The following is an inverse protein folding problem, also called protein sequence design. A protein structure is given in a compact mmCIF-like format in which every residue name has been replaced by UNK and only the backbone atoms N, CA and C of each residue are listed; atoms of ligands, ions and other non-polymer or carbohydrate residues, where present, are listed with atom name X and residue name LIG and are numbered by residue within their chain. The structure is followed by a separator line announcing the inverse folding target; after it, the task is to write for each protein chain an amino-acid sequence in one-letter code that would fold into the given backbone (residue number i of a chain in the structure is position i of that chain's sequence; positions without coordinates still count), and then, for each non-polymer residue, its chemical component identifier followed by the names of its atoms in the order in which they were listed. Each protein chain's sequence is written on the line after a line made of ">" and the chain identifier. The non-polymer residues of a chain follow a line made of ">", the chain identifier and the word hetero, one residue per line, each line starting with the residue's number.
data_IF_633498326869
#
_entry.id   IF_633498326869
#
_cell.length_a   1.000
_cell.length_b   1.000
_cell.length_c   1.000
_cell.angle_alpha   90.00
_cell.angle_beta   90.00
_cell.angle_gamma   90.00
#
_symmetry.space_group_name_H-M   'P 1'
#
loop_
_entity.id
_entity.type
_entity.pdbx_description
1 polymer ?
#
# COMPACT_ATOMS: atom_id res chain seq x y z
N UNK A 1 19.91 -25.06 -0.54
CA UNK A 1 18.91 -24.26 -0.33
C UNK A 1 19.46 -23.32 0.78
N UNK A 2 19.08 -21.95 0.18
CA UNK A 2 19.63 -20.87 1.84
C UNK A 2 18.21 -20.83 2.39
N UNK A 3 18.70 -20.82 3.59
CA UNK A 3 17.57 -20.30 4.33
C UNK A 3 17.31 -19.43 4.34
N UNK A 4 15.66 -19.50 3.96
CA UNK A 4 14.83 -18.22 3.47
C UNK A 4 14.63 -16.99 4.51
N UNK A 5 15.00 -16.87 6.12
CA UNK A 5 15.43 -16.45 7.11
C UNK A 5 16.50 -15.22 6.81
N UNK A 6 17.05 -15.48 5.47
CA UNK A 6 18.39 -14.80 5.13
C UNK A 6 18.08 -13.88 3.90
N UNK A 7 16.78 -14.37 3.23
CA UNK A 7 16.57 -13.31 2.37
C UNK A 7 16.69 -11.90 1.93
N UNK A 8 17.08 -11.11 1.33
CA UNK A 8 17.06 -9.89 1.59
C UNK A 8 15.74 -8.98 0.83
N UNK A 9 15.10 -9.93 0.42
CA UNK A 9 13.10 -9.18 0.51
C UNK A 9 12.28 -9.31 2.03
N UNK A 10 13.00 -10.58 2.89
CA UNK A 10 12.69 -10.86 4.55
C UNK A 10 12.75 -9.80 5.01
N UNK A 11 14.09 -9.46 5.09
CA UNK A 11 14.88 -8.16 6.05
C UNK A 11 14.51 -7.14 5.65
N UNK A 12 13.94 -6.79 4.50
CA UNK A 12 13.51 -4.96 4.30
C UNK A 12 11.61 -5.30 4.55
N UNK A 13 11.27 -6.29 4.21
CA UNK A 13 9.97 -6.43 4.68
C UNK A 13 9.61 -6.16 6.44
N UNK A 14 10.58 -7.40 6.87
CA UNK A 14 10.53 -6.82 8.49
C UNK A 14 10.55 -5.33 8.98
N UNK A 15 11.37 -4.87 8.39
CA UNK A 15 12.69 -3.76 8.71
C UNK A 15 11.16 -2.77 8.81
N UNK A 16 10.28 -2.70 7.22
CA UNK A 16 9.57 -1.85 6.94
C UNK A 16 8.29 -1.92 7.62
N UNK A 17 7.90 -3.03 8.15
CA UNK A 17 6.63 -3.37 9.53
C UNK A 17 7.21 -2.86 10.61
N UNK A 18 8.52 -2.95 11.44
CA UNK A 18 8.95 -1.85 12.21
C UNK A 18 9.08 -0.97 12.62
N UNK A 19 9.19 -0.13 11.19
CA UNK A 19 9.10 1.35 10.66
C UNK A 19 8.00 1.88 11.05
N UNK A 20 6.38 1.32 10.16
CA UNK A 20 5.50 1.72 10.00
C UNK A 20 5.16 1.08 11.83
N UNK A 21 5.72 0.41 12.85
CA UNK A 21 4.78 0.34 13.75
C UNK A 21 5.14 1.62 14.51
N UNK A 22 6.85 1.67 14.57
CA UNK A 22 6.74 3.04 15.49
C UNK A 22 6.42 4.15 14.96
N UNK A 23 6.05 4.36 13.74
CA UNK A 23 5.46 5.49 13.59
C UNK A 23 4.03 5.59 14.02
N UNK A 24 3.32 4.49 14.64
CA UNK A 24 2.01 4.55 15.20
C UNK A 24 1.17 4.29 13.95
N UNK A 25 1.58 3.96 12.69
CA UNK A 25 0.14 3.78 11.89
C UNK A 25 0.16 2.28 11.58
N UNK A 26 0.45 1.14 12.20
CA UNK A 26 -0.65 -0.04 12.82
C UNK A 26 -0.68 -0.74 14.01
N UNK A 27 -1.49 -0.08 14.38
CA UNK A 27 -2.37 -0.23 15.74
C UNK A 27 -2.69 -1.64 15.85
N UNK A 28 -2.00 -2.21 16.86
CA UNK A 28 -2.61 -3.92 16.87
C UNK A 28 -2.31 -4.62 16.04
N UNK A 29 -3.32 -5.12 15.27
CA UNK A 29 -3.22 -5.79 13.83
C UNK A 29 -3.79 -5.39 12.92
N UNK A 30 -3.93 -3.95 12.91
CA UNK A 30 -3.72 -2.93 11.49
C UNK A 30 -3.15 -2.77 10.98
N UNK A 31 -2.72 -2.58 9.98
CA UNK A 31 -2.50 -2.52 8.37
C UNK A 31 -1.39 -3.70 7.99
N UNK A 32 -1.89 -4.11 6.35
CA UNK A 32 -0.57 -5.02 5.73
C UNK A 32 -0.05 -5.18 5.10
N UNK A 33 0.87 -5.44 4.26
CA UNK A 33 1.93 -5.46 2.82
C UNK A 33 1.86 -6.55 2.01
N UNK A 34 1.41 -6.51 1.22
CA UNK A 34 1.76 -7.76 -0.10
C UNK A 34 2.79 -6.97 -0.93
N UNK A 35 3.82 -8.15 -0.88
CA UNK A 35 5.34 -7.87 -2.19
C UNK A 35 5.38 -8.96 -2.76
N UNK A 36 5.21 -8.12 -4.24
CA UNK A 36 5.41 -9.17 -5.43
C UNK A 36 6.98 -9.37 -5.78
N UNK A 37 6.97 -11.12 -6.09
CA UNK A 37 8.45 -11.81 -5.56
C UNK A 37 8.90 -12.35 -7.01
N UNK A 38 9.87 -11.74 -8.12
CA UNK A 38 10.94 -12.43 -9.06
C UNK A 38 10.62 -13.72 -8.79
N UNK A 39 10.43 -14.91 -9.61
CA UNK A 39 10.60 -16.08 -9.55
C UNK A 39 12.14 -16.82 -9.37
N UNK A 40 13.27 -15.44 -9.95
CA UNK A 40 14.80 -15.26 -9.40
C UNK A 40 14.66 -15.37 -8.18
N UNK A 41 14.03 -14.39 -7.68
CA UNK A 41 14.32 -13.63 -6.07
C UNK A 41 14.26 -15.15 -5.03
N UNK A 42 13.24 -15.46 -5.70
CA UNK A 42 12.72 -16.67 -4.59
C UNK A 42 13.22 -18.39 -4.52
N UNK A 43 13.73 -18.67 -5.80
CA UNK A 43 14.29 -19.66 -6.22
C UNK A 43 15.47 -20.51 -5.20
N UNK A 44 16.17 -19.26 -5.13
CA UNK A 44 17.42 -20.32 -4.10
C UNK A 44 16.95 -20.14 -2.59
N UNK A 45 15.51 -20.11 -1.69
CA UNK A 45 15.17 -20.33 -0.59
C UNK A 45 13.85 -21.01 -0.62
N UNK A 46 13.83 -21.31 -1.77
CA UNK A 46 12.42 -22.44 -1.60
C UNK A 46 12.80 -23.67 -2.12
N UNK A 47 11.83 -24.72 -1.66
CA UNK A 47 11.56 -26.18 -2.04
C UNK A 47 10.31 -26.03 -2.90
N UNK A 48 9.95 -27.11 -3.72
CA UNK A 48 8.78 -27.34 -4.37
C UNK A 48 7.42 -27.55 -3.35
N UNK A 49 8.21 -28.18 -2.50
CA UNK A 49 7.36 -28.45 -0.99
C UNK A 49 5.81 -27.08 -0.83
N UNK A 50 4.73 -27.62 -1.44
CA UNK A 50 3.37 -26.89 -1.03
C UNK A 50 3.14 -27.30 0.58
N UNK A 51 2.76 -26.35 1.52
CA UNK A 51 2.49 -26.71 2.90
C UNK A 51 1.18 -26.96 3.11
N UNK A 52 0.44 -25.77 2.31
CA UNK A 52 -0.93 -26.13 2.34
C UNK A 52 -1.56 -24.94 1.41
N UNK A 53 -2.71 -25.43 0.79
CA UNK A 53 -3.41 -24.93 -0.27
C UNK A 53 -4.88 -23.80 0.35
N UNK A 54 -5.23 -22.80 0.44
CA UNK A 54 -6.00 -21.72 0.65
C UNK A 54 -6.89 -21.03 -0.37
N UNK A 55 -8.31 -21.29 -0.63
CA UNK A 55 -8.64 -20.60 -1.39
C UNK A 55 -9.06 -19.10 -1.44
N UNK A 56 -9.22 -18.13 -2.35
CA UNK A 56 -8.86 -17.27 -2.69
C UNK A 56 -10.81 -16.50 -2.72
N UNK A 57 -11.76 -17.01 -2.76
CA UNK A 57 -12.77 -16.59 -3.05
C UNK A 57 -13.07 -15.35 -3.81
N UNK A 58 -12.40 -15.40 -5.25
CA UNK A 58 -12.47 -14.49 -6.21
C UNK A 58 -11.42 -14.99 -7.14
N UNK A 59 -11.62 -14.59 -8.26
CA UNK A 59 -10.44 -14.60 -9.56
C UNK A 59 -9.54 -13.78 -9.31
N UNK A 60 -7.88 -14.44 -9.68
CA UNK A 60 -6.65 -14.03 -9.26
C UNK A 60 -5.99 -14.55 -10.81
N UNK A 61 -7.07 -14.80 -12.00
CA UNK A 61 -6.22 -15.69 -12.88
C UNK A 61 -4.95 -14.72 -13.28
N UNK A 62 -5.11 -13.25 -13.34
CA UNK A 62 -3.38 -12.03 -14.40
C UNK A 62 -2.61 -12.51 -13.12
N UNK A 63 -2.45 -13.24 -11.99
CA UNK A 63 -1.12 -13.37 -10.87
C UNK A 63 -1.03 -15.07 -10.98
N UNK A 64 -1.66 -15.88 -11.93
CA UNK A 64 -1.27 -17.29 -11.57
C UNK A 64 0.42 -17.63 -11.95
N UNK A 65 1.07 -18.07 -10.99
CA UNK A 65 2.14 -18.50 -10.61
C UNK A 65 2.94 -17.69 -10.02
N UNK A 66 2.62 -16.78 -9.67
CA UNK A 66 3.19 -15.51 -8.95
C UNK A 66 3.69 -15.92 -7.55
N UNK A 67 4.69 -15.15 -7.22
CA UNK A 67 5.17 -15.37 -5.60
C UNK A 67 5.13 -13.71 -4.91
N UNK A 68 4.23 -14.20 -3.62
CA UNK A 68 4.17 -12.97 -2.74
C UNK A 68 4.29 -13.17 -1.56
N UNK A 69 5.63 -12.47 -0.62
CA UNK A 69 5.24 -12.39 0.35
C UNK A 69 4.20 -11.32 1.41
N UNK A 70 3.41 -11.63 2.23
CA UNK A 70 2.29 -10.98 3.12
C UNK A 70 2.12 -11.38 4.14
N UNK A 71 2.16 -10.08 4.68
CA UNK A 71 1.53 -9.83 6.37
C UNK A 71 0.07 -11.17 6.65
N UNK A 72 0.15 -11.71 7.49
CA UNK A 72 -0.72 -12.22 8.33
C UNK A 72 -1.75 -11.98 9.04
N UNK A 73 -2.90 -12.20 8.90
CA UNK A 73 -4.32 -12.25 9.40
C UNK A 73 -4.08 -12.37 10.98
N UNK A 74 -4.40 -11.10 11.54
CA UNK A 74 -4.31 -11.02 13.02
C UNK A 74 -3.07 -10.77 13.27
N UNK A 75 -1.93 -10.76 12.79
CA UNK A 75 -0.81 -10.51 13.04
C UNK A 75 -0.54 -9.10 13.54
N UNK A 76 0.27 -8.65 14.20
CA UNK A 76 1.10 -7.41 14.72
C UNK A 76 2.56 -7.11 13.86
N UNK A 77 2.21 -5.87 13.41
CA UNK A 77 3.67 -5.31 12.75
C UNK A 77 5.23 -5.63 13.78
N UNK A 78 4.88 -5.14 15.46
CA UNK A 78 5.71 -5.27 16.10
C UNK A 78 6.30 -6.68 16.57
N UNK A 79 5.80 -7.79 15.82
CA UNK A 79 6.34 -8.81 16.31
C UNK A 79 7.03 -9.26 15.02
N UNK A 80 6.74 -8.84 14.00
CA UNK A 80 7.38 -9.61 12.54
C UNK A 80 8.78 -9.73 12.63
N UNK A 81 9.50 -8.85 12.88
CA UNK A 81 10.92 -8.94 13.11
C UNK A 81 11.41 -10.18 13.92
N UNK A 82 10.90 -9.93 15.19
CA UNK A 82 10.94 -11.17 16.34
C UNK A 82 10.76 -12.89 15.81
N UNK A 83 9.30 -12.89 15.13
CA UNK A 83 9.11 -14.19 14.84
C UNK A 83 8.39 -13.88 13.19
N UNK A 84 9.44 -13.98 12.44
CA UNK A 84 8.75 -13.53 10.94
C UNK A 84 7.95 -14.76 10.07
N UNK A 85 8.48 -16.19 10.81
CA UNK A 85 7.88 -17.36 10.13
C UNK A 85 6.34 -17.36 11.13
N UNK A 86 5.80 -16.88 11.87
CA UNK A 86 4.92 -16.88 12.56
C UNK A 86 3.95 -15.56 11.69
N UNK A 87 4.57 -14.25 11.26
CA UNK A 87 4.07 -13.12 11.17
C UNK A 87 3.68 -12.75 9.73
N UNK A 88 4.60 -14.04 8.79
CA UNK A 88 4.49 -13.56 7.28
C UNK A 88 4.32 -14.80 6.73
N UNK A 89 4.33 -14.93 5.51
CA UNK A 89 3.44 -16.01 4.80
C UNK A 89 4.28 -15.82 3.17
N UNK A 90 5.17 -16.66 2.67
CA UNK A 90 5.45 -16.24 1.32
C UNK A 90 4.39 -17.78 0.58
N UNK A 91 3.54 -17.15 -0.46
CA UNK A 91 2.74 -17.40 -0.98
C UNK A 91 2.61 -18.16 -2.73
N UNK A 92 2.38 -18.65 -3.20
CA UNK A 92 1.99 -18.76 -5.07
C UNK A 92 0.59 -18.93 -5.09
N UNK A 93 0.30 -17.85 -6.52
CA UNK A 93 -1.05 -17.99 -6.73
C UNK A 93 -1.08 -19.47 -7.88
N UNK A 94 -1.81 -20.44 -7.25
CA UNK A 94 -2.10 -21.37 -8.09
C UNK A 94 -2.29 -21.69 -10.08
N UNK A 95 -2.24 -22.40 -10.38
CA UNK A 95 -2.63 -22.48 -11.81
C UNK A 95 -4.22 -22.13 -12.00
N UNK A 96 -4.90 -22.54 -10.94
CA UNK A 96 -6.41 -22.78 -11.06
C UNK A 96 -7.06 -21.08 -11.03
N UNK A 97 -5.92 -20.10 -10.37
CA UNK A 97 -6.32 -18.72 -10.56
C UNK A 97 -7.07 -18.61 -9.17
N UNK A 98 -7.78 -19.42 -8.59
CA UNK A 98 -8.53 -19.79 -7.38
C UNK A 98 -8.00 -20.05 -5.87
N UNK A 99 -6.79 -20.20 -5.94
CA UNK A 99 -6.35 -20.93 -4.81
C UNK A 99 -4.98 -20.30 -4.62
N UNK A 100 -4.34 -19.81 -3.26
CA UNK A 100 -3.39 -19.70 -2.98
C UNK A 100 -2.50 -21.05 -2.37
N UNK A 101 -1.31 -20.90 -2.68
CA UNK A 101 -0.27 -22.13 -2.20
C UNK A 101 0.55 -21.50 -1.45
N UNK A 102 0.58 -21.92 0.12
CA UNK A 102 1.23 -21.77 1.06
C UNK A 102 2.59 -22.29 0.95
N UNK A 103 3.74 -21.68 0.46
CA UNK A 103 5.48 -22.25 0.42
C UNK A 103 6.01 -21.90 1.76
N UNK A 104 5.77 -21.20 2.55
CA UNK A 104 6.75 -20.85 3.75
C UNK A 104 5.45 -19.67 4.82
N UNK A 105 6.37 -19.55 6.05
CA UNK A 105 5.62 -18.92 7.00
C UNK A 105 3.90 -19.75 7.87
N UNK A 106 3.33 -18.67 8.23
CA UNK A 106 2.24 -18.85 9.07
C UNK A 106 2.39 -20.04 10.00
N UNK A 107 3.78 -20.73 10.51
CA UNK A 107 3.66 -21.62 11.37
C UNK A 107 3.13 -22.11 12.15
N UNK A 108 2.36 -20.89 12.91
CA UNK A 108 0.73 -21.43 13.69
C UNK A 108 -0.22 -22.03 13.19
N UNK A 109 -0.25 -22.30 11.72
CA UNK A 109 -1.58 -22.31 11.12
C UNK A 109 -2.72 -21.08 11.04
N UNK A 110 -1.78 -20.06 11.24
CA UNK A 110 -2.05 -18.70 10.66
C UNK A 110 -2.68 -18.20 8.72
N UNK A 111 -3.28 -17.33 8.35
CA UNK A 111 -3.22 -17.68 6.87
C UNK A 111 -2.59 -15.81 6.62
N UNK A 112 -2.54 -15.36 5.16
CA UNK A 112 -2.60 -14.07 4.56
C UNK A 112 -3.51 -13.04 5.42
N UNK A 113 -3.49 -12.02 5.04
CA UNK A 113 -4.48 -10.90 5.67
C UNK A 113 -5.51 -10.73 5.19
N UNK A 114 -6.65 -10.50 6.03
CA UNK A 114 -8.40 -10.57 5.57
C UNK A 114 -8.75 -9.41 4.54
N UNK A 115 -7.61 -8.33 4.28
CA UNK A 115 -7.59 -7.66 3.37
C UNK A 115 -6.73 -8.20 1.74
N UNK A 116 -6.48 -9.36 1.81
CA UNK A 116 -6.37 -10.04 0.34
C UNK A 116 -6.80 -9.79 -0.47
N UNK A 117 -8.21 -10.16 -0.16
CA UNK A 117 -8.49 -9.58 -1.75
C UNK A 117 -8.13 -8.15 -2.55
N UNK A 118 -8.31 -7.33 -1.65
CA UNK A 118 -7.83 -5.66 -2.03
C UNK A 118 -6.17 -5.74 -2.90
N UNK A 119 -5.52 -6.67 -1.60
CA UNK A 119 -4.38 -6.60 -2.14
C UNK A 119 -3.99 -7.15 -3.63
N UNK A 120 -4.51 -8.19 -3.92
CA UNK A 120 -4.31 -9.29 -5.18
C UNK A 120 -5.06 -8.13 -6.28
N UNK A 121 -5.88 -7.87 -5.97
CA UNK A 121 -6.70 -7.20 -7.07
C UNK A 121 -6.51 -5.55 -7.58
N UNK A 122 -5.62 -4.92 -6.95
CA UNK A 122 -4.45 -3.50 -7.11
C UNK A 122 -3.65 -4.45 -7.31
N UNK A 123 -3.03 -4.79 -6.95
CA UNK A 123 -1.84 -5.71 -8.10
C UNK A 123 -1.97 -6.02 -9.66
N UNK A 124 -2.87 -6.44 -9.75
CA UNK A 124 -3.51 -6.64 -11.12
C UNK A 124 -4.00 -5.73 -11.99
N UNK A 125 -4.48 -4.98 -10.96
CA UNK A 125 -4.79 -2.97 -11.86
C UNK A 125 -3.16 -2.17 -11.90
N UNK A 126 -2.42 -2.16 -11.21
CA UNK A 126 -1.17 -1.87 -10.72
C UNK A 126 0.22 -2.37 -11.93
N UNK A 127 -0.29 -3.73 -11.83
CA UNK A 127 0.59 -4.71 -13.10
C UNK A 127 0.03 -3.75 -14.92
N UNK A 128 -0.81 -3.58 -14.54
CA UNK A 128 -1.62 -2.86 -16.00
C UNK A 128 -1.12 -1.68 -16.35
N UNK A 129 -0.79 -0.78 -15.32
CA UNK A 129 -0.38 0.85 -15.57
C UNK A 129 1.28 0.83 -15.45
N UNK A 130 1.97 -0.17 -14.67
CA UNK A 130 3.64 -0.27 -14.15
C UNK A 130 3.75 -1.70 -14.04
N UNK A 131 4.63 -2.47 -15.07
CA UNK A 131 4.84 -4.07 -14.32
C UNK A 131 5.78 -3.75 -13.40
N UNK A 132 6.56 -2.69 -13.01
CA UNK A 132 7.17 -2.70 -11.88
C UNK A 132 6.43 -2.44 -10.69
N UNK A 133 5.56 -2.14 -10.46
CA UNK A 133 4.64 -1.77 -9.54
C UNK A 133 4.58 -3.34 -8.21
N UNK A 134 5.42 -3.34 -7.66
CA UNK A 134 5.80 -4.80 -7.01
C UNK A 134 5.21 -4.57 -5.52
N UNK A 135 4.62 -3.58 -4.74
CA UNK A 135 3.80 -3.33 -3.34
C UNK A 135 3.23 -2.96 -3.44
N UNK A 136 1.77 -3.72 -2.41
CA UNK A 136 0.62 -3.00 -2.17
C UNK A 136 0.50 -3.03 -0.65
N UNK A 137 0.59 -1.39 -0.32
CA UNK A 137 1.25 -1.56 1.49
C UNK A 137 -0.30 -0.61 1.75
N UNK A 138 -1.13 -0.77 3.11
CA UNK A 138 -1.92 -0.79 3.91
C UNK A 138 -1.73 -0.23 5.26
N UNK A 139 -2.18 0.62 5.83
CA UNK A 139 -1.80 1.57 7.07
C UNK A 139 -2.43 2.39 7.70
N UNK A 140 -2.81 3.09 8.52
CA UNK A 140 -3.22 3.91 9.36
C UNK A 140 -2.54 4.92 9.79
N UNK A 141 -2.36 6.29 9.10
CA UNK A 141 -1.12 6.83 9.16
C UNK A 141 -2.59 8.04 10.19
N UNK A 142 -1.97 8.30 11.85
CA UNK A 142 -3.24 9.23 12.08
C UNK A 142 -3.80 10.51 11.10
N UNK A 143 -2.75 11.26 11.37
CA UNK A 143 -3.21 12.54 10.31
C UNK A 143 -4.18 12.57 8.89
N UNK A 144 -3.41 11.60 8.20
CA UNK A 144 -3.88 10.97 7.10
C UNK A 144 -5.60 10.75 7.79
N UNK A 145 -6.18 9.71 8.85
CA UNK A 145 -6.98 9.24 9.03
C UNK A 145 -8.03 10.76 9.54
N UNK A 146 -7.21 11.69 10.30
CA UNK A 146 -7.65 12.76 10.83
C UNK A 146 -8.51 13.71 9.91
N UNK A 147 -7.65 14.12 8.77
CA UNK A 147 -8.01 14.31 7.80
C UNK A 147 -9.15 14.28 7.06
N UNK A 148 -9.89 12.81 7.22
CA UNK A 148 -10.56 12.50 6.68
C UNK A 148 -12.28 12.84 7.33
N UNK A 149 -12.03 13.45 8.38
CA UNK A 149 -13.45 14.02 9.50
C UNK A 149 -13.53 15.62 9.40
N UNK A 150 -12.63 16.32 8.69
CA UNK A 150 -12.52 17.56 8.37
C UNK A 150 -12.67 18.23 7.38
N UNK A 151 -11.59 17.49 6.31
CA UNK A 151 -11.71 17.92 4.92
C UNK A 151 -12.81 16.95 4.12
N UNK A 152 -13.11 17.34 2.83
CA UNK A 152 -14.35 17.33 1.77
C UNK A 152 -13.27 15.91 1.12
N UNK A 153 -14.18 14.70 1.41
CA UNK A 153 -13.58 13.63 0.56
C UNK A 153 -13.64 13.11 -0.63
N UNK A 154 -13.18 14.37 -1.77
CA UNK A 154 -13.21 14.31 -3.23
C UNK A 154 -11.51 14.22 -3.25
N UNK A 155 -11.56 13.60 -4.31
CA UNK A 155 -10.15 12.66 -4.91
C UNK A 155 -9.45 14.59 -5.23
N UNK A 156 -10.12 15.19 -5.85
CA UNK A 156 -9.51 16.38 -6.52
C UNK A 156 -9.10 17.89 -5.53
N UNK A 157 -10.33 17.81 -4.52
CA UNK A 157 -9.81 18.80 -3.40
C UNK A 157 -9.30 18.42 -2.42
N UNK A 158 -8.88 17.00 -1.81
CA UNK A 158 -8.21 16.07 -1.10
C UNK A 158 -6.43 16.61 -1.69
N UNK A 159 -6.16 15.70 -2.93
CA UNK A 159 -5.20 16.13 -3.38
C UNK A 159 -4.59 17.43 -3.72
N UNK A 160 -4.96 18.35 -3.89
CA UNK A 160 -5.00 20.25 -4.06
C UNK A 160 -4.49 20.25 -2.62
N UNK A 161 -5.37 20.33 -2.11
CA UNK A 161 -5.15 20.68 -0.48
C UNK A 161 -3.52 19.93 0.07
N UNK A 162 -3.33 18.53 0.18
CA UNK A 162 -2.01 18.22 0.48
C UNK A 162 -1.17 18.82 -0.64
N UNK A 163 -1.06 18.73 -1.88
CA UNK A 163 -0.17 19.32 -3.21
C UNK A 163 0.41 20.71 -2.35
N UNK A 164 -0.93 21.58 -1.81
CA UNK A 164 0.01 23.12 -1.00
C UNK A 164 0.39 22.90 0.51
N UNK A 165 0.47 21.73 1.26
CA UNK A 165 1.13 21.75 2.35
C UNK A 165 2.51 21.69 2.19
N UNK A 166 2.79 21.35 1.11
CA UNK A 166 4.77 20.86 1.03
C UNK A 166 5.23 21.04 -0.28
N UNK A 167 6.30 21.22 -0.71
CA UNK A 167 6.88 21.43 -1.70
C UNK A 167 6.63 20.01 -2.53
N UNK A 168 7.03 18.69 -1.53
CA UNK A 168 7.81 17.89 -2.70
C UNK A 168 6.34 17.19 -2.99
N UNK A 169 5.09 16.97 -2.60
CA UNK A 169 4.21 16.72 -2.67
C UNK A 169 3.70 16.33 -4.33
N UNK A 170 3.35 17.36 -5.04
CA UNK A 170 3.38 17.18 -6.44
C UNK A 170 4.04 16.26 -6.88
N UNK A 171 5.16 16.41 -6.64
CA UNK A 171 6.45 15.96 -7.41
C UNK A 171 6.78 14.63 -6.63
N UNK A 172 6.11 13.80 -5.85
CA UNK A 172 6.61 12.62 -5.01
C UNK A 172 4.81 11.63 -5.78
N UNK A 173 3.78 12.33 -5.55
CA UNK A 173 2.24 11.98 -6.20
C UNK A 173 1.86 12.72 -6.84
N UNK A 174 1.98 12.75 -8.37
CA UNK A 174 1.82 14.03 -8.90
C UNK A 174 0.08 13.14 -9.63
N UNK A 175 0.13 11.94 -9.79
CA UNK A 175 -0.88 11.14 -9.78
C UNK A 175 -2.37 11.36 -9.02
N UNK A 176 -1.97 12.24 -7.89
CA UNK A 176 -2.88 12.68 -6.89
C UNK A 176 -3.07 11.04 -5.79
N UNK A 177 -4.38 11.96 -5.56
CA UNK A 177 -4.69 10.50 -4.64
C UNK A 177 -6.32 10.15 -4.44
N UNK A 178 -6.57 8.66 -4.92
CA UNK A 178 -7.90 8.35 -5.12
C UNK A 178 -8.84 8.08 -3.32
N UNK A 179 -9.76 8.24 -3.84
CA UNK A 179 -10.66 8.38 -2.43
C UNK A 179 -11.78 7.38 -2.66
N UNK A 180 -12.16 6.62 -1.55
CA UNK A 180 -13.13 6.02 -1.35
C UNK A 180 -14.36 6.26 -0.11
N UNK A 181 -15.51 6.46 -0.17
CA UNK A 181 -16.52 6.56 1.08
C UNK A 181 -15.90 5.34 1.75
N UNK A 182 -16.69 5.51 3.35
CA UNK A 182 -16.53 4.19 4.09
C UNK A 182 -17.31 2.83 3.30
N UNK A 183 -16.32 1.80 3.59
CA UNK A 183 -16.66 0.37 3.05
C UNK A 183 -16.57 -0.36 3.91
N UNK A 184 -17.61 -1.75 4.07
CA UNK A 184 -16.82 -2.64 5.16
C UNK A 184 -15.56 -3.38 4.06
N UNK A 185 -14.52 -3.50 5.37
CA UNK A 185 -13.05 -3.81 4.94
C UNK A 185 -13.26 -5.42 4.85
N UNK A 186 -12.31 -5.79 4.20
CA UNK A 186 -11.99 -7.31 4.09
C UNK A 186 -13.05 -7.74 2.86
N UNK A 187 -13.95 -7.35 2.53
CA UNK A 187 -14.81 -7.78 1.34
C UNK A 187 -14.20 -7.54 -0.29
N UNK A 188 -14.65 -8.50 -1.24
CA UNK A 188 -14.54 -8.49 -2.60
C UNK A 188 -14.91 -7.10 -3.03
N UNK A 189 -16.04 -6.03 -2.54
CA UNK A 189 -16.43 -5.16 -3.00
C UNK A 189 -15.74 -3.95 -2.71
N UNK A 190 -14.92 -3.59 -1.53
CA UNK A 190 -13.98 -2.75 -1.36
C UNK A 190 -12.52 -2.95 -2.20
N UNK A 191 -12.51 -4.27 -2.04
CA UNK A 191 -11.04 -4.94 -2.82
C UNK A 191 -11.41 -4.08 -4.57
N UNK A 192 -12.65 -4.24 -5.14
CA UNK A 192 -12.86 -4.23 -6.23
C UNK A 192 -12.78 -2.42 -6.69
N UNK A 193 -13.28 -1.63 -5.83
CA UNK A 193 -13.15 -0.51 -5.80
C UNK A 193 -11.99 0.03 -5.33
N UNK A 194 -11.07 -0.52 -5.16
CA UNK A 194 -9.91 -0.01 -4.14
C UNK A 194 -8.68 -0.34 -5.77
N UNK A 195 -8.69 -1.05 -6.65
CA UNK A 195 -8.34 -2.16 -7.75
C UNK A 195 -8.76 -0.61 -8.78
N UNK A 196 -10.34 -0.78 -8.69
CA UNK A 196 -10.63 0.63 -9.79
C UNK A 196 -10.01 2.20 -9.66
N UNK A 197 -9.94 2.27 -8.72
CA UNK A 197 -8.73 3.52 -8.18
C UNK A 197 -7.52 3.28 -8.34
N UNK A 198 -7.12 2.48 -8.15
CA UNK A 198 -5.88 2.18 -8.65
C UNK A 198 -5.39 1.80 -10.36
N UNK A 199 -5.94 1.95 -10.99
CA UNK A 199 -5.77 2.02 -12.34
C UNK A 199 -5.66 3.74 -12.64
N UNK A 200 -5.82 4.56 -11.96
CA UNK A 200 -5.27 5.75 -11.92
C UNK A 200 -4.71 6.60 -11.25
N UNK A 201 -4.61 6.05 -9.39
CA UNK A 201 -3.91 6.69 -8.57
C UNK A 201 -3.00 5.36 -7.41
N UNK A 202 -1.30 5.93 -7.49
CA UNK A 202 -0.92 5.09 -6.70
C UNK A 202 -0.89 5.28 -5.20
N UNK A 203 -1.98 5.76 -4.97
CA UNK A 203 -2.43 6.23 -3.39
C UNK A 203 -3.88 6.19 -3.27
N UNK A 204 -4.76 5.19 -2.58
CA UNK A 204 -6.01 5.40 -2.67
C UNK A 204 -6.45 5.22 -0.91
N UNK A 205 -7.17 6.86 0.05
CA UNK A 205 -7.73 7.15 0.92
C UNK A 205 -8.72 6.28 0.99
N UNK A 206 -9.05 5.06 2.18
CA UNK A 206 -10.40 4.51 2.29
C UNK A 206 -11.16 5.59 3.81
N UNK A 207 -12.22 6.01 3.35
CA UNK A 207 -12.73 7.03 4.01
C UNK A 207 -12.72 6.25 5.64
N UNK A 208 -12.18 7.07 6.64
CA UNK A 208 -12.25 6.71 8.23
C UNK A 208 -11.58 5.35 8.24
N UNK A 209 -10.61 4.80 7.81
CA UNK A 209 -10.02 3.57 7.58
C UNK A 209 -8.49 4.09 7.65
N UNK A 210 -8.12 4.36 6.41
CA UNK A 210 -6.52 4.40 6.17
C UNK A 210 -6.56 4.17 5.04
N UNK A 211 -5.17 4.19 4.60
CA UNK A 211 -4.60 4.46 3.06
C UNK A 211 -4.37 2.92 2.60
N UNK A 212 -3.94 2.94 1.29
CA UNK A 212 -3.13 2.21 0.53
C UNK A 212 -2.33 2.96 -0.27
N UNK A 213 -0.77 2.52 -0.65
CA UNK A 213 -0.05 2.79 -1.34
C UNK A 213 0.25 1.59 -2.50
N UNK A 214 0.79 1.59 -3.65
CA UNK A 214 1.42 0.68 -4.42
C UNK A 214 2.36 1.68 -5.24
N UNK A 215 3.51 0.59 -5.16
CA UNK A 215 4.98 1.46 -5.72
C UNK A 215 5.74 -0.10 -6.16
N UNK A 216 7.30 0.28 -6.56
CA UNK A 216 7.95 -0.42 -7.20
C UNK A 216 8.36 -1.82 -6.10
N UNK A 217 8.91 -0.75 -5.12
CA UNK A 217 9.31 -1.12 -3.71
C UNK A 217 8.81 -1.29 -2.50
N UNK A 218 9.22 -1.13 -1.31
CA UNK A 218 9.03 -1.13 -0.25
C UNK A 218 9.46 0.04 0.19
N UNK A 219 10.42 0.50 0.03
CA UNK A 219 10.93 2.54 -0.39
C UNK A 219 10.08 2.91 -0.76
N UNK A 220 9.72 3.11 -1.98
CA UNK A 220 9.33 4.05 -2.49
C UNK A 220 7.77 4.01 -2.35
N UNK A 221 6.93 2.71 -1.82
CA UNK A 221 5.28 2.52 -1.34
C UNK A 221 5.41 3.77 0.18
N UNK A 222 6.06 2.70 0.61
CA UNK A 222 6.45 3.80 2.55
C UNK A 222 6.34 5.56 2.23
N UNK A 223 7.74 5.63 1.40
CA UNK A 223 7.69 7.20 1.17
C UNK A 223 6.65 7.70 0.43
N UNK A 224 6.02 7.26 -0.28
CA UNK A 224 4.31 7.87 -0.78
C UNK A 224 3.46 7.94 0.55
N UNK A 225 3.29 7.18 1.19
CA UNK A 225 2.37 7.02 2.15
C UNK A 225 2.71 7.99 3.15
N UNK A 226 4.03 8.22 3.50
CA UNK A 226 4.89 9.24 4.23
C UNK A 226 4.67 10.81 4.06
N UNK A 227 4.71 10.78 2.74
CA UNK A 227 4.49 12.36 1.99
C UNK A 227 3.15 12.23 2.46
N UNK A 228 2.34 11.68 2.13
CA UNK A 228 0.92 12.46 2.15
C UNK A 228 0.75 12.11 3.80
N UNK A 229 0.77 11.51 4.58
CA UNK A 229 1.02 11.88 6.15
C UNK A 229 1.58 13.05 6.96
N UNK A 230 2.97 13.51 6.21
CA UNK A 230 3.22 14.82 6.32
C UNK A 230 2.60 15.62 5.62
N UNK A 231 1.94 15.92 4.58
CA UNK A 231 1.18 16.88 4.38
C UNK A 231 -0.31 16.97 5.12
N UNK A 232 -0.62 15.93 5.70
CA UNK A 232 -1.96 15.90 6.27
C UNK A 232 -1.42 16.17 7.82
N UNK A 233 -0.63 15.91 8.49
CA UNK A 233 -0.10 16.24 9.62
C UNK A 233 0.54 18.00 9.80
N UNK A 234 0.70 18.75 8.78
CA UNK A 234 0.50 20.02 8.42
C UNK A 234 -0.51 20.95 8.40
N UNK A 235 -1.37 19.96 7.65
CA UNK A 235 -3.00 20.86 7.51
C UNK A 235 -3.59 20.65 9.14
N UNK A 236 -3.27 19.29 9.59
CA UNK A 236 -4.23 19.01 10.39
C UNK A 236 -3.96 20.29 11.78
N UNK A 237 -2.21 20.05 11.82
CA UNK A 237 -1.81 21.16 12.76
C UNK A 237 -2.19 23.10 12.27
N UNK A 238 -2.27 23.01 11.41
CA UNK A 238 -2.87 24.68 10.58
C UNK A 238 -3.63 25.01 10.11
N UNK A 239 -5.07 24.32 10.36
CA UNK A 239 -6.34 24.23 9.92
C UNK A 239 -7.12 24.91 10.59
N UNK A 240 -7.05 25.12 12.19
CA UNK A 240 -7.56 26.13 12.90
C UNK A 240 -7.06 26.98 12.93
N UNK A 241 -5.97 27.33 12.20
CA UNK A 241 -5.26 29.20 12.02
C UNK A 241 -5.53 29.97 10.81
N UNK A 242 -5.51 30.89 10.69
CA UNK A 242 -5.81 31.85 9.89
C UNK A 242 -4.21 31.53 9.02
N UNK A 243 -4.27 30.96 7.48
CA UNK A 243 -3.53 30.83 6.15
C UNK A 243 -2.91 31.98 5.88
N UNK A 244 -1.82 31.85 5.89
CA UNK A 244 -0.85 33.18 5.75
C UNK A 244 -0.33 33.31 4.84
N UNK A 245 0.47 31.98 4.21
CA UNK A 245 1.21 31.67 2.81
C UNK A 245 0.31 30.26 2.02
N UNK A 246 0.70 29.99 1.39
CA UNK A 246 0.16 28.58 0.59
C UNK A 246 1.20 28.60 -0.42
N UNK A 247 1.28 27.22 -1.41
CA UNK A 247 1.92 27.05 -2.65
C UNK A 247 0.55 27.29 -3.26
N UNK A 248 0.58 28.53 -4.60
CA UNK A 248 -0.42 28.37 -5.33
C UNK A 248 -0.16 27.55 -6.61
N UNK A 249 -1.77 27.43 -6.98
CA UNK A 249 -1.46 26.45 -8.28
C UNK A 249 -0.67 26.89 -9.11
N UNK A 250 -0.02 28.01 -9.79
CA UNK A 250 0.90 28.13 -10.74
C UNK A 250 2.34 28.09 -10.16
N UNK A 251 3.06 28.03 -8.87
CA UNK A 251 3.96 27.50 -8.16
C UNK A 251 3.92 25.92 -8.53
N UNK A 252 2.82 25.35 -8.21
CA UNK A 252 2.46 23.75 -8.25
C UNK A 252 2.29 23.30 -9.79
N UNK A 253 2.66 24.21 -10.65
CA UNK A 253 2.76 23.84 -12.06
C UNK A 253 4.59 24.04 -12.18
N UNK A 254 5.09 24.93 -11.77
CA UNK A 254 6.26 25.37 -11.94
C UNK A 254 7.09 24.63 -11.26
N UNK A 255 6.75 23.36 -10.33
CA UNK A 255 7.55 22.30 -9.83
C UNK A 255 7.17 21.31 -10.76
N UNK A 256 6.15 20.75 -10.96
CA UNK A 256 5.34 19.60 -11.21
C UNK A 256 7.07 19.66 -13.21
N UNK A 257 6.87 21.09 -13.67
CA UNK A 257 7.53 20.65 -15.32
C UNK A 257 8.86 21.02 -15.03
N UNK A 258 9.18 21.73 -13.68
CA UNK A 258 10.70 21.65 -13.45
C UNK A 258 11.52 20.24 -13.39
N UNK A 259 10.43 19.12 -12.68
CA UNK A 259 11.17 18.31 -12.14
C UNK A 259 10.37 17.00 -13.27
N UNK A 260 9.45 17.22 -13.95
CA UNK A 260 9.42 17.00 -15.48
C UNK A 260 8.28 15.51 -14.96
N UNK A 261 7.86 15.40 -13.89
CA UNK A 261 6.38 14.60 -13.51
C UNK A 261 5.43 14.77 -14.45
N UNK A 262 4.28 13.47 -14.68
CA UNK A 262 3.30 14.07 -15.59
C UNK A 262 2.00 14.09 -14.15
N UNK A 263 1.59 15.04 -14.21
CA UNK A 263 0.37 15.61 -12.75
C UNK A 263 -0.79 15.68 -13.31
N UNK A 264 -1.70 15.54 -12.73
CA UNK A 264 -3.31 15.89 -12.83
C UNK A 264 -3.26 17.26 -13.11
N UNK A 265 -3.19 17.62 -13.99
CA UNK A 265 -3.51 18.95 -14.74
C UNK A 265 -5.25 19.83 -14.47
N UNK A 266 -6.12 18.54 -14.59
CA UNK A 266 -7.54 18.88 -13.91
C UNK A 266 -8.05 19.46 -12.78
N UNK A 267 -6.59 18.97 -11.71
CA UNK A 267 -7.00 19.18 -10.33
C UNK A 267 -6.55 20.72 -9.89
N UNK A 268 -5.63 21.40 -11.12
CA UNK A 268 -5.28 23.11 -10.62
C UNK A 268 -6.29 24.11 -11.20
N UNK A 269 -6.38 24.60 -10.83
CA UNK A 269 -7.15 25.75 -11.42
C UNK A 269 -6.39 27.22 -12.17
N UNK A 270 -6.23 26.45 -13.52
CA UNK A 270 -5.03 27.52 -14.17
C UNK A 270 -5.38 27.14 -15.46
#
# INVERSE_FOLDING_TARGET
>A
MSNLLNAPFLHKMMDTCANMYRLGWDERNGGNISLLLDEAEVAPYLTDEVLRTIPLGFDAADLKGKYFLVTGTGKYFKNVKDDPETNLGLIRIAEDGQTVELLWGYKDGGRFTSELPAHLKSHMARLKVDPNHHVIMHSHPTYTLAMNYVHVLDERELTRTLWQMCTECIVVFPDGVGVLPWMLCGTNEIGDATANKMEQYRLVVWGMHGIYGAGKDLDETFGLIETVEKAAQIYMLTAHLPRVNTIEDHQLKELAEFFKVDYRKDFLNI
#
